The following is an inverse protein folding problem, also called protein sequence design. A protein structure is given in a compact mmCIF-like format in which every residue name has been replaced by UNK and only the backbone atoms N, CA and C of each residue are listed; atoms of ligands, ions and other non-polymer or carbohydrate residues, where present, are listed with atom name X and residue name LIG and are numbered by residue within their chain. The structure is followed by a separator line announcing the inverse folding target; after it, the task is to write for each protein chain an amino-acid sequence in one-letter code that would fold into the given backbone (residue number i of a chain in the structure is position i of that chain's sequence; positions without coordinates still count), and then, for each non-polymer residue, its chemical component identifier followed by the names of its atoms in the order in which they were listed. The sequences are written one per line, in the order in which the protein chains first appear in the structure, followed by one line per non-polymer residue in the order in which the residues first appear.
data_IF_645050904298
#
_entry.id   IF_645050904298
#
_cell.length_a   1.000
_cell.length_b   1.000
_cell.length_c   1.000
_cell.angle_alpha   90.00
_cell.angle_beta   90.00
_cell.angle_gamma   90.00
#
_symmetry.space_group_name_H-M   'P 1'
#
loop_
_entity.id
_entity.type
_entity.pdbx_description
1 polymer ?
#
# COMPACT_ATOMS: atom_id res chain seq x y z
N UNK A 1 -17.34 -22.08 5.95
CA UNK A 1 -16.57 -22.32 4.57
C UNK A 1 -16.13 -20.43 4.69
N UNK A 2 -15.03 -20.48 5.26
CA UNK A 2 -14.75 -18.93 4.91
C UNK A 2 -14.20 -18.63 3.28
N UNK A 3 -14.82 -17.68 2.80
CA UNK A 3 -14.83 -17.06 1.76
C UNK A 3 -13.60 -15.85 1.96
N UNK A 4 -12.58 -15.57 1.32
CA UNK A 4 -11.40 -14.34 1.36
C UNK A 4 -11.24 -14.12 0.02
N UNK A 5 -11.62 -12.73 -0.04
CA UNK A 5 -11.64 -12.04 -0.80
C UNK A 5 -10.52 -10.90 -1.23
N UNK A 6 -9.42 -10.97 -2.05
CA UNK A 6 -8.61 -9.95 -1.67
C UNK A 6 -8.26 -8.90 -2.96
N UNK A 7 -8.26 -7.96 -2.70
CA UNK A 7 -8.70 -7.09 -3.17
C UNK A 7 -7.21 -5.97 -3.20
N UNK A 8 -6.42 -6.11 -4.23
CA UNK A 8 -5.11 -5.48 -4.08
C UNK A 8 -4.88 -4.25 -5.01
N UNK A 9 -5.18 -3.14 -4.63
CA UNK A 9 -4.93 -1.81 -4.95
C UNK A 9 -3.26 -0.95 -4.82
N UNK A 10 -3.00 -1.18 -6.40
CA UNK A 10 -1.48 -0.63 -6.44
C UNK A 10 -1.80 0.75 -7.13
N UNK A 11 -0.73 1.58 -6.85
CA UNK A 11 -0.48 2.44 -7.37
C UNK A 11 0.87 2.43 -8.24
N UNK A 12 1.16 2.48 -9.31
CA UNK A 12 2.38 2.72 -10.21
C UNK A 12 3.17 3.90 -9.52
N UNK A 13 4.70 3.31 -9.37
CA UNK A 13 5.54 3.66 -8.14
C UNK A 13 5.88 5.20 -9.03
N UNK A 14 5.86 6.13 -9.39
CA UNK A 14 5.78 7.46 -9.80
C UNK A 14 7.34 7.21 -10.49
N UNK A 15 7.33 7.86 -12.13
CA UNK A 15 8.67 7.38 -12.17
C UNK A 15 9.77 7.56 -11.83
N UNK A 16 10.94 7.53 -11.95
CA UNK A 16 12.20 7.91 -10.82
C UNK A 16 12.66 8.91 -12.57
N UNK A 17 12.78 9.64 -12.22
CA UNK A 17 13.96 10.80 -13.02
C UNK A 17 15.15 9.82 -12.89
N UNK A 18 15.39 10.20 -14.74
CA UNK A 18 16.76 9.78 -14.98
C UNK A 18 18.06 10.36 -13.89
N UNK A 19 18.43 9.33 -13.35
CA UNK A 19 19.64 10.23 -12.39
C UNK A 19 20.58 10.89 -13.61
N UNK A 20 20.49 11.87 -13.95
CA UNK A 20 21.85 12.28 -14.60
C UNK A 20 23.21 11.74 -14.21
N UNK A 21 24.04 11.64 -14.83
CA UNK A 21 25.40 10.93 -15.14
C UNK A 21 26.35 11.85 -13.70
N UNK A 22 27.13 10.60 -12.93
CA UNK A 22 27.32 11.68 -11.40
C UNK A 22 28.76 12.58 -12.04
N UNK A 23 28.30 13.62 -11.14
CA UNK A 23 28.60 14.95 -11.65
C UNK A 23 30.03 14.70 -10.26
N UNK A 24 31.40 14.85 -11.25
CA UNK A 24 32.44 14.46 -10.21
C UNK A 24 32.87 15.62 -9.14
N UNK A 25 33.06 14.87 -7.96
CA UNK A 25 33.05 15.91 -6.57
C UNK A 25 34.06 16.72 -7.03
N UNK A 26 33.47 18.34 -6.56
CA UNK A 26 33.87 19.49 -5.93
C UNK A 26 34.63 19.82 -4.39
N UNK A 27 35.60 19.69 -3.95
CA UNK A 27 36.23 20.28 -3.22
C UNK A 27 35.03 21.05 -1.75
N UNK A 28 34.22 20.06 -1.72
CA UNK A 28 33.50 20.43 -0.33
C UNK A 28 33.88 19.28 0.85
N UNK A 29 34.07 19.91 1.79
CA UNK A 29 34.89 19.42 3.40
C UNK A 29 33.70 18.50 3.96
N UNK A 30 34.82 17.49 3.97
CA UNK A 30 34.01 16.26 4.46
C UNK A 30 33.18 16.68 5.47
N UNK A 31 32.03 16.64 5.86
CA UNK A 31 31.05 16.85 7.11
C UNK A 31 30.76 15.23 7.24
N UNK A 32 31.86 15.08 9.02
CA UNK A 32 31.62 14.08 9.71
C UNK A 32 30.58 14.08 10.41
N UNK A 33 29.51 13.44 10.30
CA UNK A 33 28.44 13.42 11.19
C UNK A 33 28.71 13.23 12.90
N UNK A 34 27.92 13.82 13.76
CA UNK A 34 28.18 13.80 15.32
C UNK A 34 27.81 11.99 15.52
N UNK A 35 28.55 11.84 15.93
CA UNK A 35 28.37 10.16 16.92
C UNK A 35 27.03 10.12 17.92
N UNK A 36 26.36 9.85 17.49
CA UNK A 36 24.92 9.15 17.73
C UNK A 36 23.85 9.16 17.02
N UNK A 37 24.30 9.83 15.93
CA UNK A 37 23.17 9.34 14.95
C UNK A 37 23.26 8.68 13.63
N UNK A 38 22.80 7.75 14.05
CA UNK A 38 22.58 6.31 13.09
C UNK A 38 23.58 6.26 11.95
N UNK A 39 24.16 5.14 11.96
CA UNK A 39 25.69 4.71 10.70
C UNK A 39 25.46 4.90 9.23
N UNK A 40 24.96 5.84 8.94
CA UNK A 40 25.12 6.52 7.66
C UNK A 40 25.78 7.99 7.00
N UNK A 41 26.37 8.03 5.77
CA UNK A 41 27.27 9.00 5.38
C UNK A 41 26.94 8.78 4.25
N UNK A 42 27.29 10.25 3.66
CA UNK A 42 26.63 10.80 2.06
C UNK A 42 27.37 9.88 0.95
N UNK A 43 28.70 9.16 1.27
CA UNK A 43 29.86 8.60 0.04
C UNK A 43 30.21 7.74 0.77
N UNK A 44 30.94 6.70 -0.24
CA UNK A 44 31.74 5.86 0.64
C UNK A 44 33.30 6.01 0.91
N UNK A 45 33.57 6.71 0.90
CA UNK A 45 35.05 7.31 1.65
C UNK A 45 34.14 7.91 3.30
N UNK A 46 33.25 8.57 3.40
CA UNK A 46 32.92 8.98 4.43
C UNK A 46 32.47 7.91 5.37
N UNK A 47 32.09 7.11 4.56
CA UNK A 47 31.02 6.03 5.28
C UNK A 47 32.38 4.84 5.89
N UNK A 48 33.27 4.93 5.03
CA UNK A 48 34.39 3.99 5.46
C UNK A 48 35.43 4.40 6.56
N UNK A 49 35.48 5.69 6.68
CA UNK A 49 36.37 6.22 8.20
C UNK A 49 35.17 6.03 9.37
N UNK A 50 33.86 6.45 8.78
CA UNK A 50 33.01 6.20 10.07
C UNK A 50 33.00 4.72 10.44
N UNK A 51 32.67 3.92 9.31
CA UNK A 51 33.29 2.24 9.84
C UNK A 51 34.10 2.03 10.64
N UNK A 52 35.43 2.32 9.93
CA UNK A 52 36.64 2.14 11.09
C UNK A 52 36.94 2.46 12.26
N UNK A 53 36.32 3.51 12.58
CA UNK A 53 36.17 4.65 13.81
C UNK A 53 35.41 3.74 15.03
N UNK A 54 33.91 3.81 14.18
CA UNK A 54 33.01 3.37 15.20
C UNK A 54 33.01 1.54 15.48
N UNK A 55 33.56 0.58 14.77
CA UNK A 55 33.48 -0.55 14.45
C UNK A 55 32.46 -1.07 14.21
N UNK A 56 31.99 -0.63 13.58
CA UNK A 56 30.32 -0.79 13.21
C UNK A 56 29.40 -0.32 11.89
N UNK A 57 29.06 -1.34 10.86
CA UNK A 57 28.60 -1.14 9.36
C UNK A 57 28.20 0.55 9.65
N UNK A 58 28.58 1.19 8.25
CA UNK A 58 27.77 2.22 8.23
C UNK A 58 27.32 2.40 6.52
N UNK A 59 25.97 3.09 6.03
CA UNK A 59 25.30 2.84 5.23
C UNK A 59 25.89 4.00 4.54
N UNK A 60 25.95 3.61 2.96
CA UNK A 60 26.16 4.45 2.17
C UNK A 60 24.96 5.63 1.24
N UNK A 61 24.44 6.35 1.66
CA UNK A 61 23.59 7.48 1.06
C UNK A 61 23.28 7.37 -0.65
N UNK A 62 25.14 7.73 -0.75
CA UNK A 62 24.67 7.80 -2.86
C UNK A 62 24.77 6.35 -3.12
N UNK A 63 24.63 5.39 -2.50
CA UNK A 63 24.35 4.11 -3.36
C UNK A 63 23.30 3.79 -2.65
N UNK A 64 22.18 4.30 -2.37
CA UNK A 64 21.11 3.95 -1.88
C UNK A 64 19.94 3.84 -3.30
N UNK A 65 18.72 3.06 -3.38
CA UNK A 65 18.22 2.80 -3.78
C UNK A 65 16.94 2.27 -3.36
N UNK A 66 15.49 2.22 -3.85
CA UNK A 66 14.45 1.96 -3.40
C UNK A 66 14.02 0.50 -2.82
N UNK A 67 15.50 -0.56 -3.65
CA UNK A 67 15.57 -1.43 -3.28
C UNK A 67 16.16 -2.39 -1.94
N UNK A 68 17.16 -1.52 -2.06
CA UNK A 68 18.75 -1.74 -1.51
C UNK A 68 18.82 -0.63 -0.91
N UNK A 69 19.96 -1.69 0.22
CA UNK A 69 21.05 -0.88 1.08
C UNK A 69 22.36 -1.33 0.92
N UNK A 70 23.09 -0.47 0.87
CA UNK A 70 25.30 -0.70 1.41
C UNK A 70 25.27 -0.75 2.03
N UNK A 71 26.15 -1.20 2.64
CA UNK A 71 27.16 -0.74 3.90
C UNK A 71 28.57 -0.67 3.59
N UNK A 72 29.34 0.35 3.97
CA UNK A 72 30.95 -0.23 4.34
C UNK A 72 31.15 -0.87 6.14
N UNK A 73 31.42 -1.77 5.42
CA UNK A 73 31.78 -2.79 7.00
C UNK A 73 33.26 -2.14 7.71
N UNK A 74 33.37 -2.39 9.08
CA UNK A 74 34.54 -1.61 9.69
C UNK A 74 36.13 -2.32 9.19
N UNK A 75 35.82 -3.60 8.91
CA UNK A 75 36.92 -4.00 7.75
C UNK A 75 37.39 -3.37 5.84
N UNK A 76 36.23 -2.41 5.95
CA UNK A 76 36.27 -2.38 4.49
C UNK A 76 35.69 -3.14 3.66
N UNK A 77 35.24 -3.61 3.61
CA UNK A 77 34.29 -4.70 2.87
C UNK A 77 32.71 -4.10 2.84
N UNK A 78 31.90 -4.33 1.42
CA UNK A 78 30.54 -4.23 1.54
C UNK A 78 29.84 -5.34 1.90
N UNK A 79 28.45 -4.53 2.03
CA UNK A 79 27.41 -5.72 2.77
C UNK A 79 26.23 -4.75 1.93
N UNK A 80 25.69 -5.45 0.79
CA UNK A 80 24.52 -5.26 0.25
C UNK A 80 22.76 -5.85 0.93
N UNK A 81 22.07 -5.46 1.33
CA UNK A 81 20.92 -6.12 1.55
C UNK A 81 20.24 -5.78 0.31
N UNK A 82 18.91 -6.54 -0.36
CA UNK A 82 18.12 -6.38 -1.38
C UNK A 82 16.70 -6.75 -1.41
N UNK A 83 16.07 -6.12 -1.49
CA UNK A 83 14.45 -6.74 -1.00
C UNK A 83 13.57 -6.98 -2.08
N UNK A 84 12.79 -7.75 -2.31
CA UNK A 84 12.00 -8.02 -3.38
C UNK A 84 10.45 -7.06 -3.53
N UNK A 85 10.60 -6.18 -2.33
CA UNK A 85 9.57 -5.08 -2.73
C UNK A 85 10.86 -3.32 -2.06
N UNK A 86 9.83 -2.38 -2.69
CA UNK A 86 10.28 -1.43 -2.05
C UNK A 86 10.58 -1.33 -0.78
N UNK A 87 12.18 -0.72 0.02
CA UNK A 87 12.15 -0.92 1.34
C UNK A 87 12.36 1.02 2.04
N UNK A 88 12.34 1.75 1.14
CA UNK A 88 12.41 3.59 1.14
C UNK A 88 12.02 4.18 -0.19
N UNK A 89 11.85 5.67 -0.19
CA UNK A 89 11.17 5.81 -1.03
C UNK A 89 11.74 7.81 -0.60
N UNK A 90 11.67 8.57 -1.91
CA UNK A 90 12.13 9.70 -1.95
C UNK A 90 11.38 10.83 -1.51
N UNK A 91 10.85 11.06 -0.48
CA UNK A 91 10.22 12.45 -0.20
C UNK A 91 9.76 13.98 -1.34
N UNK A 92 9.56 14.64 -0.63
CA UNK A 92 8.71 16.02 -1.32
C UNK A 92 10.49 16.61 -1.72
N UNK A 93 10.98 16.68 -0.79
CA UNK A 93 12.24 17.14 -0.72
C UNK A 93 13.55 16.95 -1.27
N UNK A 94 13.38 15.38 -1.98
CA UNK A 94 14.35 14.68 -2.61
C UNK A 94 15.23 13.41 -1.53
N UNK A 95 14.90 13.53 -0.67
CA UNK A 95 15.40 12.80 0.58
C UNK A 95 15.29 11.42 0.90
N UNK A 96 16.30 10.37 1.16
CA UNK A 96 15.59 9.22 1.11
C UNK A 96 15.08 8.88 2.74
N UNK A 97 13.57 8.24 2.76
CA UNK A 97 13.03 7.95 3.54
C UNK A 97 12.93 6.39 3.96
N UNK A 98 12.66 6.02 4.90
CA UNK A 98 12.59 3.98 4.87
C UNK A 98 10.72 3.97 5.19
N UNK A 99 10.31 2.75 4.49
CA UNK A 99 9.34 2.88 4.23
C UNK A 99 8.63 2.19 5.87
N UNK A 100 7.93 3.06 6.77
CA UNK A 100 7.52 2.21 8.02
C UNK A 100 5.92 1.92 7.63
N UNK A 101 5.38 1.23 7.59
CA UNK A 101 3.76 0.55 7.16
C UNK A 101 3.09 0.50 8.99
N UNK A 102 3.63 0.41 9.86
CA UNK A 102 3.14 0.35 11.17
C UNK A 102 1.96 1.85 11.68
N UNK A 103 0.47 1.11 11.21
CA UNK A 103 -0.48 1.91 11.69
C UNK A 103 -0.71 2.47 13.09
N UNK A 104 -0.79 4.30 12.92
CA UNK A 104 -0.83 4.92 14.31
C UNK A 104 -2.29 5.61 14.12
N UNK A 105 -2.36 6.25 15.29
CA UNK A 105 -3.43 7.78 15.19
C UNK A 105 -2.45 8.54 14.32
N UNK A 106 -3.46 8.74 13.33
CA UNK A 106 -3.31 10.17 12.25
C UNK A 106 -4.08 11.59 12.85
N UNK A 107 -4.72 11.43 14.09
CA UNK A 107 -5.75 12.31 14.13
C UNK A 107 -6.99 12.66 13.68
N UNK A 108 -8.16 12.95 14.01
CA UNK A 108 -9.24 13.26 13.47
C UNK A 108 -10.16 12.10 13.29
N UNK A 109 -9.43 10.83 13.93
CA UNK A 109 -10.04 9.78 13.80
C UNK A 109 -9.12 9.18 12.37
N UNK A 110 -8.36 9.28 11.90
CA UNK A 110 -7.69 8.31 11.10
C UNK A 110 -6.42 7.39 11.83
N UNK A 111 -6.28 6.80 10.60
CA UNK A 111 -5.31 5.65 11.21
C UNK A 111 -4.28 6.05 10.01
N UNK A 112 -3.08 6.16 10.36
CA UNK A 112 -1.85 6.35 8.76
C UNK A 112 -0.34 5.58 9.16
N UNK A 113 -0.36 4.78 8.02
CA UNK A 113 1.44 4.46 8.57
C UNK A 113 2.32 5.53 8.83
N UNK A 114 2.87 5.10 9.50
CA UNK A 114 4.05 5.89 10.39
C UNK A 114 5.69 6.76 9.14
N UNK A 115 5.35 5.98 7.68
CA UNK A 115 5.94 6.56 6.99
C UNK A 115 5.66 6.06 5.29
N UNK A 116 5.43 6.55 4.24
CA UNK A 116 4.99 6.06 3.21
C UNK A 116 4.72 6.67 2.01
N UNK A 117 4.91 6.24 0.85
CA UNK A 117 5.56 7.18 -0.68
C UNK A 117 4.18 7.52 -0.53
N UNK A 118 3.14 6.86 -0.38
CA UNK A 118 1.45 7.22 -0.98
C UNK A 118 0.73 7.90 -0.04
N UNK A 119 0.41 8.86 0.13
CA UNK A 119 -0.61 9.32 1.32
C UNK A 119 -1.83 8.49 1.46
N UNK A 120 -1.51 7.27 2.37
CA UNK A 120 -2.36 6.08 2.99
C UNK A 120 -2.98 6.64 3.75
N UNK A 121 -4.64 6.50 4.32
CA UNK A 121 -5.36 6.45 5.58
C UNK A 121 -6.46 5.71 5.39
N UNK A 122 -6.73 5.22 6.58
CA UNK A 122 -8.10 4.76 7.09
C UNK A 122 -8.95 5.53 7.51
N UNK A 123 -10.15 6.01 7.06
CA UNK A 123 -10.63 6.44 7.59
C UNK A 123 -11.67 6.28 8.64
N UNK A 124 -11.95 6.36 9.41
CA UNK A 124 -13.07 6.23 10.46
C UNK A 124 -14.06 6.90 10.71
N UNK A 125 -15.26 6.74 10.05
CA UNK A 125 -16.64 7.43 10.12
C UNK A 125 -16.89 8.11 11.51
N UNK A 126 -17.32 9.58 11.42
CA UNK A 126 -18.13 10.12 12.22
C UNK A 126 -19.27 10.60 11.76
N UNK A 127 -20.24 11.20 12.54
CA UNK A 127 -21.67 12.07 12.46
C UNK A 127 -20.83 13.63 11.64
N UNK A 128 -21.11 13.86 10.65
CA UNK A 128 -20.65 14.42 9.20
C UNK A 128 -19.34 14.53 8.49
N UNK A 129 -18.75 13.49 8.75
CA UNK A 129 -17.81 12.93 8.09
C UNK A 129 -17.93 11.85 6.75
N UNK A 130 -17.16 12.22 5.65
CA UNK A 130 -17.03 11.63 4.55
C UNK A 130 -17.27 9.65 4.84
N UNK A 131 -18.00 8.87 4.94
CA UNK A 131 -18.43 7.80 5.49
C UNK A 131 -16.73 7.01 5.69
N UNK A 132 -17.04 5.77 6.51
CA UNK A 132 -15.39 5.11 6.88
C UNK A 132 -14.76 4.60 5.52
N UNK A 133 -13.69 4.59 5.36
CA UNK A 133 -13.33 4.07 4.37
C UNK A 133 -11.57 4.32 4.59
N UNK A 134 -10.59 3.97 3.18
CA UNK A 134 -10.06 3.84 2.90
C UNK A 134 -9.33 4.76 2.09
N UNK A 135 -8.49 6.12 2.24
CA UNK A 135 -8.02 7.00 1.31
C UNK A 135 -6.42 6.59 0.51
N UNK A 136 -5.97 6.51 -0.56
CA UNK A 136 -4.82 6.73 -1.12
C UNK A 136 -5.06 8.07 -1.96
N UNK A 137 -4.13 8.70 -1.77
CA UNK A 137 -3.78 9.95 -2.35
C UNK A 137 -1.80 10.04 -2.48
N UNK A 138 -1.99 11.03 -3.47
CA UNK A 138 -0.47 11.51 -3.87
C UNK A 138 -0.09 12.39 -3.36
N UNK A 139 1.27 12.69 -2.61
CA UNK A 139 1.75 13.55 -1.90
C UNK A 139 1.57 14.86 -3.08
N UNK A 140 1.51 16.00 -2.18
CA UNK A 140 0.95 17.10 -2.96
C UNK A 140 -0.69 17.40 -3.46
N UNK A 141 -1.60 16.31 -3.25
CA UNK A 141 -2.80 15.90 -3.00
C UNK A 141 -3.72 16.86 -4.19
N UNK A 142 -3.21 16.43 -5.50
CA UNK A 142 -4.03 16.66 -6.24
C UNK A 142 -5.07 15.70 -6.64
N UNK A 143 -4.70 14.23 -6.59
CA UNK A 143 -5.43 12.93 -7.11
C UNK A 143 -5.77 12.09 -5.54
N UNK A 144 -6.77 11.65 -5.68
CA UNK A 144 -7.19 10.56 -4.43
C UNK A 144 -8.42 9.76 -4.73
N UNK A 145 -8.46 8.61 -4.27
CA UNK A 145 -9.46 7.36 -4.98
C UNK A 145 -9.93 7.64 -2.90
N UNK A 146 -10.99 6.86 -2.78
CA UNK A 146 -11.29 7.00 -1.32
C UNK A 146 -12.73 5.31 -1.58
N UNK A 147 -12.07 4.69 -0.86
CA UNK A 147 -13.25 3.78 -0.96
C UNK A 147 -13.92 3.47 0.44
N UNK A 148 -15.18 3.78 -0.05
CA UNK A 148 -16.29 3.60 0.82
C UNK A 148 -16.39 2.52 1.32
N UNK A 149 -15.90 1.69 2.69
CA UNK A 149 -16.37 0.22 3.08
C UNK A 149 -17.38 0.74 4.62
N UNK A 150 -18.11 -0.11 4.66
CA UNK A 150 -18.99 -0.46 5.47
C UNK A 150 -18.18 -0.61 6.76
N UNK A 151 -17.28 0.05 7.21
CA UNK A 151 -16.42 -0.65 8.07
C UNK A 151 -17.15 -0.26 9.72
N UNK A 152 -17.45 -0.97 10.63
CA UNK A 152 -18.40 -0.72 11.73
C UNK A 152 -17.36 -0.89 13.56
N UNK A 153 -16.97 -0.06 14.33
CA UNK A 153 -16.46 -0.04 15.17
C UNK A 153 -14.91 0.44 15.06
N UNK A 154 -14.27 0.32 16.33
CA UNK A 154 -12.66 0.35 16.12
C UNK A 154 -12.16 -1.17 15.59
N UNK A 155 -11.11 -0.78 14.90
CA UNK A 155 -10.29 -2.03 14.22
C UNK A 155 -9.07 -2.02 15.21
N UNK A 156 -9.12 -3.70 15.09
CA UNK A 156 -7.97 -4.35 15.56
C UNK A 156 -7.03 -4.16 15.10
N UNK A 157 -5.92 -3.38 15.15
CA UNK A 157 -4.66 -2.86 14.48
C UNK A 157 -3.45 -3.55 15.13
N UNK A 158 -2.48 -4.55 14.26
CA UNK A 158 -2.08 -4.91 14.19
C UNK A 158 -0.80 -4.82 13.25
N UNK A 159 0.23 -4.05 13.38
CA UNK A 159 1.61 -3.38 12.43
C UNK A 159 1.03 -2.76 11.23
N UNK A 160 0.70 -3.02 10.50
CA UNK A 160 0.35 -2.57 9.06
C UNK A 160 -1.06 -3.14 8.40
N UNK A 161 -1.57 -3.93 9.63
CA UNK A 161 -3.05 -4.55 8.92
C UNK A 161 -3.72 -4.07 9.97
N UNK A 162 -5.14 -3.54 9.67
CA UNK A 162 -6.06 -3.19 10.59
C UNK A 162 -7.52 -4.36 10.06
N UNK A 163 -8.04 -4.94 11.64
CA UNK A 163 -9.58 -5.61 11.07
C UNK A 163 -10.31 -5.25 11.66
N UNK A 164 -11.55 -4.56 10.69
CA UNK A 164 -13.06 -4.31 11.09
C UNK A 164 -13.82 -5.10 11.01
N UNK A 165 -14.70 -5.11 12.25
CA UNK A 165 -16.04 -7.09 12.40
C UNK A 165 -17.25 -6.22 12.18
N UNK A 166 -17.88 -6.89 11.09
CA UNK A 166 -19.24 -6.37 11.55
C UNK A 166 -19.54 -5.07 10.41
N UNK A 167 -18.65 -5.14 9.47
CA UNK A 167 -19.08 -4.13 8.18
C UNK A 167 -20.58 -4.71 7.35
N UNK A 168 -20.98 -5.65 6.80
CA UNK A 168 -21.61 -6.68 6.78
C UNK A 168 -21.65 -7.74 7.80
N UNK A 169 -23.24 -8.06 7.79
CA UNK A 169 -23.42 -9.31 8.67
C UNK A 169 -22.29 -10.51 8.54
N UNK A 170 -21.88 -10.69 9.67
CA UNK A 170 -20.81 -11.79 9.48
C UNK A 170 -19.98 -11.94 8.23
N UNK A 171 -19.80 -10.70 8.00
CA UNK A 171 -18.08 -10.23 7.18
C UNK A 171 -16.99 -9.41 8.00
N UNK A 172 -15.73 -9.55 8.09
CA UNK A 172 -15.17 -8.91 8.21
C UNK A 172 -13.82 -8.39 7.38
N UNK A 173 -13.23 -6.70 7.44
CA UNK A 173 -12.95 -6.20 6.16
C UNK A 173 -11.60 -6.38 6.82
N UNK A 174 -10.53 -6.91 6.36
CA UNK A 174 -9.10 -6.66 6.43
C UNK A 174 -8.06 -5.69 5.58
N UNK A 175 -8.11 -4.53 6.25
CA UNK A 175 -7.08 -3.95 5.51
C UNK A 175 -5.60 -4.17 5.88
N UNK A 176 -4.74 -4.17 4.85
CA UNK A 176 -3.33 -4.58 4.84
C UNK A 176 -2.49 -3.55 4.14
N UNK A 177 -1.76 -2.47 4.79
CA UNK A 177 -1.20 -1.32 4.13
C UNK A 177 -0.23 -1.80 3.23
N UNK A 178 0.21 -1.63 2.00
CA UNK A 178 1.69 -2.14 1.34
C UNK A 178 2.21 -1.19 0.39
N UNK A 179 3.22 -0.81 0.24
CA UNK A 179 4.25 0.13 0.07
C UNK A 179 3.81 0.48 -1.26
N UNK A 180 3.00 -0.06 -2.15
CA UNK A 180 2.52 0.40 -3.43
C UNK A 180 0.75 0.63 -3.00
N UNK A 181 0.02 0.91 -1.71
CA UNK A 181 -0.81 1.03 -1.95
C UNK A 181 -1.59 -0.03 -0.59
N UNK A 182 -2.48 -0.36 -0.50
CA UNK A 182 -3.54 -1.38 0.44
C UNK A 182 -3.94 -2.12 -0.49
N UNK A 183 -3.71 -3.59 0.45
CA UNK A 183 -4.78 -4.38 0.01
C UNK A 183 -6.01 -4.64 1.28
N UNK A 184 -6.82 -5.26 0.74
CA UNK A 184 -8.42 -5.29 1.40
C UNK A 184 -8.84 -7.01 0.88
N UNK A 185 -8.95 -7.47 1.95
CA UNK A 185 -9.76 -8.94 2.14
C UNK A 185 -11.59 -8.84 2.89
N UNK A 186 -12.29 -8.99 2.14
CA UNK A 186 -13.72 -10.51 2.66
C UNK A 186 -13.43 -10.95 3.38
N UNK A 187 -13.35 -10.88 4.47
CA UNK A 187 -13.29 -12.00 5.39
C UNK A 187 -14.88 -12.98 5.93
N UNK A 188 -15.55 -13.56 4.90
CA UNK A 188 -16.88 -14.29 5.13
C UNK A 188 -17.04 -15.22 6.07
N UNK A 189 -17.35 -15.56 7.27
CA UNK A 189 -16.87 -15.77 8.46
C UNK A 189 -18.32 -17.55 8.19
N UNK A 190 -18.82 -17.45 7.66
CA UNK A 190 -19.94 -18.87 7.72
C UNK A 190 -20.90 -18.29 6.59
N UNK A 191 -21.90 -19.61 6.09
CA UNK A 191 -22.65 -19.91 5.34
C UNK A 191 -23.82 -18.46 5.15
N UNK A 192 -24.41 -18.24 6.26
CA UNK A 192 -25.41 -17.64 6.28
C UNK A 192 -24.75 -16.01 6.26
N UNK A 193 -23.67 -15.62 6.39
CA UNK A 193 -23.31 -14.44 5.87
C UNK A 193 -23.60 -14.14 4.50
N UNK A 194 -23.21 -15.53 3.50
CA UNK A 194 -23.38 -15.08 2.02
C UNK A 194 -24.56 -15.08 1.53
N UNK A 195 -25.71 -15.70 2.94
CA UNK A 195 -27.18 -15.85 1.96
C UNK A 195 -27.51 -14.48 1.98
N UNK A 196 -27.01 -13.34 3.12
CA UNK A 196 -27.43 -11.99 3.01
C UNK A 196 -26.89 -11.18 2.21
N UNK A 197 -25.92 -11.72 1.26
CA UNK A 197 -25.16 -10.68 -0.08
C UNK A 197 -25.50 -11.09 -0.90
N UNK A 198 -26.54 -12.36 -1.15
CA UNK A 198 -26.40 -13.10 -2.32
C UNK A 198 -27.70 -12.24 -3.06
N UNK A 199 -26.96 -11.73 -4.49
CA UNK A 199 -28.21 -12.03 -6.17
C UNK A 199 -28.51 -13.37 -5.87
N UNK A 200 -29.07 -13.70 -6.82
CA UNK A 200 -29.46 -14.90 -7.81
C UNK A 200 -28.70 -16.16 -7.74
N UNK A 201 -27.34 -16.15 -7.96
CA UNK A 201 -26.44 -16.97 -8.71
C UNK A 201 -24.69 -16.15 -7.81
N UNK A 202 -25.31 -14.95 -7.28
CA UNK A 202 -23.75 -14.80 -7.63
C UNK A 202 -23.50 -14.01 -5.78
N UNK A 203 -22.55 -14.33 -5.11
CA UNK A 203 -21.81 -13.04 -4.03
C UNK A 203 -21.48 -11.84 -5.04
N UNK A 204 -22.06 -11.17 -4.02
CA UNK A 204 -21.60 -9.30 -4.74
C UNK A 204 -21.49 -8.36 -3.54
N UNK A 205 -20.61 -7.89 -3.68
CA UNK A 205 -20.19 -6.47 -2.56
C UNK A 205 -20.10 -5.26 -3.49
N UNK A 206 -20.93 -4.12 -3.54
CA UNK A 206 -20.92 -2.66 -3.65
C UNK A 206 -20.06 -1.82 -3.04
N UNK A 207 -18.69 -1.47 -3.81
CA UNK A 207 -18.05 -0.97 -2.73
C UNK A 207 -17.98 0.45 -3.52
N UNK A 208 -18.40 1.37 -3.00
CA UNK A 208 -18.48 3.27 -3.54
C UNK A 208 -17.09 4.00 -4.08
N UNK A 209 -17.34 4.37 -4.25
CA UNK A 209 -15.58 4.69 -4.49
C UNK A 209 -15.77 6.80 -4.88
N UNK A 210 -14.95 7.30 -4.13
CA UNK A 210 -14.60 8.69 -4.60
C UNK A 210 -13.63 9.00 -4.47
N UNK A 211 -13.10 9.73 -6.04
CA UNK A 211 -11.82 9.88 -6.47
C UNK A 211 -12.07 11.88 -6.87
N UNK A 212 -10.57 12.58 -6.64
CA UNK A 212 -10.21 13.64 -6.87
C UNK A 212 -9.00 13.29 -7.96
N UNK A 213 -9.42 14.30 -8.82
CA UNK A 213 -8.42 14.50 -10.11
C UNK A 213 -8.33 12.97 -10.68
N UNK A 214 -9.34 12.30 -11.02
CA UNK A 214 -8.82 10.60 -11.67
C UNK A 214 -10.38 10.42 -11.74
N UNK A 215 -10.86 9.04 -13.02
CA UNK A 215 -12.21 8.76 -13.00
C UNK A 215 -11.95 6.94 -12.74
N UNK A 216 -12.84 6.71 -12.74
CA UNK A 216 -12.85 5.16 -12.43
C UNK A 216 -13.11 4.62 -13.96
N UNK A 217 -12.57 3.60 -14.55
CA UNK A 217 -12.76 3.05 -15.37
C UNK A 217 -12.48 1.36 -15.57
N UNK A 218 -13.41 0.33 -16.27
CA UNK A 218 -12.68 -1.04 -16.46
C UNK A 218 -11.70 -1.10 -17.19
N UNK A 219 -10.67 -1.47 -17.05
CA UNK A 219 -9.23 -2.16 -17.40
C UNK A 219 -9.10 -3.52 -18.12
N UNK A 220 -7.99 -3.65 -18.38
CA UNK A 220 -7.84 -5.09 -18.91
C UNK A 220 -7.92 -6.05 -18.02
N UNK A 221 -7.98 -7.42 -18.61
CA UNK A 221 -7.59 -8.16 -17.49
C UNK A 221 -9.13 -8.19 -16.49
N UNK A 222 -9.81 -7.69 -16.39
CA UNK A 222 -10.70 -7.65 -15.42
C UNK A 222 -10.66 -6.39 -14.10
N UNK A 223 -9.40 -6.03 -14.48
CA UNK A 223 -8.70 -4.87 -13.37
C UNK A 223 -10.21 -3.38 -13.69
N UNK A 224 -9.57 -2.59 -12.19
CA UNK A 224 -10.28 -1.51 -12.28
C UNK A 224 -8.90 -0.71 -12.25
N UNK A 225 -9.03 0.54 -13.34
CA UNK A 225 -8.10 1.56 -13.45
C UNK A 225 -8.55 2.98 -12.96
N UNK A 226 -7.96 3.99 -12.34
CA UNK A 226 -8.54 4.75 -12.24
C UNK A 226 -6.67 5.94 -12.94
N UNK A 227 -7.79 6.54 -13.46
CA UNK A 227 -7.20 7.55 -14.92
C UNK A 227 -7.03 9.72 -14.74
N UNK A 228 -5.76 10.13 -15.03
CA UNK A 228 -6.28 11.23 -14.72
C UNK A 228 -6.77 12.17 -16.35
N UNK A 229 -7.23 13.43 -16.08
CA UNK A 229 -7.56 14.53 -17.03
C UNK A 229 -7.15 14.06 -18.55
N UNK A 230 -5.27 13.17 -18.61
CA UNK A 230 -4.90 12.93 -19.63
C UNK A 230 -5.02 11.69 -20.26
N UNK A 231 -5.95 10.64 -19.41
CA UNK A 231 -6.38 9.33 -19.95
C UNK A 231 -4.82 8.60 -19.37
N UNK A 232 -4.35 9.08 -18.61
CA UNK A 232 -2.74 8.04 -18.34
C UNK A 232 -3.22 7.33 -16.73
N UNK A 233 -3.13 6.10 -17.03
CA UNK A 233 -2.93 5.63 -15.54
C UNK A 233 -2.57 5.95 -14.64
N UNK A 234 -3.41 5.92 -13.50
CA UNK A 234 -2.72 6.73 -11.84
C UNK A 234 -2.78 5.04 -11.07
N UNK A 235 -3.61 4.55 -11.10
CA UNK A 235 -3.81 3.32 -9.77
C UNK A 235 -4.73 2.56 -10.42
N UNK A 236 -4.53 1.10 -10.46
CA UNK A 236 -4.95 0.10 -11.02
C UNK A 236 -5.47 -1.16 -9.73
N UNK A 237 -6.71 -1.92 -9.82
CA UNK A 237 -6.78 -2.39 -9.33
C UNK A 237 -6.50 -4.23 -9.93
N UNK A 238 -5.87 -4.68 -9.49
CA UNK A 238 -5.85 -5.89 -10.52
C UNK A 238 -7.67 -7.08 -9.84
N UNK A 239 -7.38 -7.98 -11.40
CA UNK A 239 -8.77 -8.99 -10.86
C UNK A 239 -8.42 -9.92 -9.23
N UNK A 240 -8.93 -9.54 -8.64
CA UNK A 240 -8.96 -10.15 -7.09
C UNK A 240 -9.24 -11.99 -7.37
N UNK A 241 -8.34 -12.70 -6.12
CA UNK A 241 -9.21 -14.11 -5.95
C UNK A 241 -9.40 -14.40 -4.96
N UNK A 242 -11.07 -15.18 -4.71
CA UNK A 242 -11.29 -15.63 -3.96
C UNK A 242 -11.11 -17.06 -3.51
N UNK A 243 -10.66 -17.52 -2.16
CA UNK A 243 -10.61 -18.82 -1.80
C UNK A 243 -11.19 -18.83 -0.75
N UNK A 244 -10.93 -20.79 -0.35
CA UNK A 244 -11.63 -20.90 1.18
C UNK A 244 -10.79 -21.45 1.84
N UNK A 245 -11.36 -21.37 3.44
CA UNK A 245 -10.03 -22.17 4.20
C UNK A 245 -9.68 -23.49 4.56
N UNK A 246 -9.54 -24.29 3.19
CA UNK A 246 -8.90 -25.48 2.73
C UNK A 246 -7.55 -24.90 2.17
N UNK A 247 -6.37 -25.56 2.83
CA UNK A 247 -5.18 -25.54 2.77
C UNK A 247 -4.59 -26.73 2.30
N UNK A 248 -3.89 -26.35 0.72
CA UNK A 248 -2.89 -27.40 0.95
C UNK A 248 -1.83 -28.04 2.00
N UNK A 249 -1.80 -29.00 2.25
CA UNK A 249 -0.87 -29.53 3.52
C UNK A 249 0.72 -29.51 3.02
N UNK A 250 1.09 -29.36 2.06
CA UNK A 250 2.33 -29.30 1.44
C UNK A 250 2.80 -28.01 1.67
N UNK A 251 2.28 -26.74 0.49
CA UNK A 251 2.49 -25.91 0.64
C UNK A 251 1.97 -24.53 1.44
N UNK A 252 0.94 -25.19 2.38
CA UNK A 252 0.41 -23.86 3.20
C UNK A 252 -0.56 -23.26 2.62
N UNK A 253 -0.29 -22.96 1.21
CA UNK A 253 -1.39 -21.91 0.64
C UNK A 253 -2.85 -22.16 0.83
N UNK A 254 -3.94 -21.75 -0.03
CA UNK A 254 -5.05 -22.42 -0.38
C UNK A 254 -5.47 -23.09 -1.03
N UNK A 255 -6.30 -24.24 -0.88
CA UNK A 255 -5.91 -25.41 -1.89
C UNK A 255 -7.17 -25.55 -3.50
N UNK A 256 -7.60 -24.49 -3.24
CA UNK A 256 -8.34 -23.62 -4.63
C UNK A 256 -8.94 -22.32 -4.46
N UNK A 257 -8.47 -21.86 -5.63
CA UNK A 257 -8.95 -20.42 -5.71
C UNK A 257 -9.95 -19.86 -6.78
N UNK A 258 -10.82 -18.95 -6.75
CA UNK A 258 -11.55 -18.87 -7.58
C UNK A 258 -11.85 -17.04 -8.51
N UNK A 259 -11.32 -17.20 -9.47
CA UNK A 259 -11.37 -15.98 -9.83
C UNK A 259 -12.96 -14.74 -9.85
N UNK A 260 -12.31 -13.51 -9.17
CA UNK A 260 -13.59 -12.80 -9.30
C UNK A 260 -13.36 -11.59 -9.93
N UNK A 261 -14.69 -11.14 -10.41
CA UNK A 261 -14.75 -10.51 -11.60
C UNK A 261 -15.33 -8.47 -10.56
N UNK A 262 -14.35 -7.97 -11.35
CA UNK A 262 -14.96 -6.69 -10.96
C UNK A 262 -15.35 -5.78 -12.16
N UNK A 263 -16.68 -4.98 -11.96
CA UNK A 263 -16.96 -4.31 -12.36
C UNK A 263 -17.00 -2.95 -12.24
N UNK A 264 -17.11 -1.68 -12.92
CA UNK A 264 -17.44 -0.38 -12.73
C UNK A 264 -18.18 -0.01 -12.91
N UNK A 265 -19.71 0.80 -11.88
CA UNK A 265 -20.47 0.76 -12.20
C UNK A 265 -20.42 2.40 -12.10
N UNK A 266 -20.66 3.07 -12.91
CA UNK A 266 -21.08 4.87 -12.85
C UNK A 266 -21.85 5.27 -11.80
N UNK A 267 -21.79 6.47 -11.19
CA UNK A 267 -22.58 7.26 -10.71
C UNK A 267 -23.16 8.53 -10.94
N UNK A 268 -24.16 8.92 -10.83
CA UNK A 268 -24.46 10.24 -11.06
C UNK A 268 -23.98 11.21 -10.51
N UNK A 269 -22.71 12.24 -10.66
CA UNK A 269 -21.66 13.41 -9.79
C UNK A 269 -20.44 12.98 -10.19
N UNK A 270 -19.61 14.30 -10.38
CA UNK A 270 -18.25 13.94 -10.72
C UNK A 270 -17.37 13.33 -10.01
N UNK A 271 -16.35 12.17 -10.05
CA UNK A 271 -15.66 11.35 -9.21
C UNK A 271 -16.39 10.51 -8.58
N UNK A 272 -17.18 10.21 -8.92
CA UNK A 272 -18.17 9.01 -8.28
C UNK A 272 -18.86 7.49 -9.12
N UNK A 273 -18.24 6.28 -8.83
CA UNK A 273 -18.38 4.93 -9.26
C UNK A 273 -18.51 4.24 -8.00
N UNK A 274 -19.22 3.01 -8.45
CA UNK A 274 -19.73 1.98 -7.89
C UNK A 274 -18.45 0.88 -8.12
N UNK A 275 -17.58 0.08 -7.65
CA UNK A 275 -16.79 -0.98 -7.89
C UNK A 275 -17.69 -1.98 -7.25
N UNK A 276 -18.06 -3.12 -7.82
CA UNK A 276 -18.77 -4.41 -8.10
C UNK A 276 -17.75 -5.28 -7.85
N UNK A 277 -17.86 -6.17 -6.95
CA UNK A 277 -16.60 -7.38 -6.84
C UNK A 277 -17.92 -8.54 -6.82
N UNK A 278 -17.22 -9.30 -7.40
CA UNK A 278 -18.43 -10.41 -7.62
C UNK A 278 -18.05 -11.79 -8.10
N UNK A 279 -18.54 -12.89 -6.85
CA UNK A 279 -17.88 -14.15 -7.38
C UNK A 279 -18.95 -14.93 -7.53
N UNK A 280 -19.13 -15.81 -8.68
CA UNK A 280 -19.94 -16.68 -9.24
C UNK A 280 -19.94 -17.80 -8.30
N UNK A 281 -21.39 -18.17 -7.55
CA UNK A 281 -21.87 -19.61 -6.89
C UNK A 281 -21.41 -21.05 -7.78
N UNK A 282 -20.63 -21.51 -7.44
CA UNK A 282 -20.21 -23.01 -7.41
C UNK A 282 -21.34 -23.92 -7.34
#
# INVERSE_FOLDING_TARGET
MLVSFVLVVTLPSGAVADPGGPALPGDEPVRVAPVGEVNRAADVVSAGVAAAVSGEPVVVESLADQFSVTSVNPDGSFTTEESAGPVRFRDDEGEWREIDLDLGDGGEGELVPASHPLDVSLIEGGPGKRGRGVAVGHAGGGRQVVWQLPLSGDPHVEGNKAVYSGGWPGVDVVVDVRPSGFEQTFVVRDRQAVEGLVGEDRVEFSVPVLTKGLVARQGKGGSVEFVDSKGKVVSTVVAPVAFDASVDERSGEPAASTPVKLDVRPVAGKGRAVVVVSVDRA
#
